data_IF_741049533633
#
_entry.id   IF_741049533633
#
_cell.length_a   1.000
_cell.length_b   1.000
_cell.length_c   1.000
_cell.angle_alpha   90.00
_cell.angle_beta   90.00
_cell.angle_gamma   90.00
#
_symmetry.space_group_name_H-M   'P 1'
#
loop_
_entity.id
_entity.type
_entity.pdbx_description
1 polymer ?
#
# COMPACT_ATOMS: atom_id res chain seq x y z
N UNK A 1 16.57 2.87 -5.98
CA UNK A 1 17.53 2.27 -5.30
C UNK A 1 16.81 0.57 -5.53
N UNK A 2 17.66 -0.52 -5.72
CA UNK A 2 17.29 -2.11 -5.22
C UNK A 2 16.52 -2.39 -3.73
N UNK A 3 16.71 -1.73 -2.72
CA UNK A 3 15.66 -1.78 -1.44
C UNK A 3 14.33 -1.03 -1.81
N UNK A 4 14.50 0.12 -2.53
CA UNK A 4 13.42 0.83 -2.38
C UNK A 4 12.01 -0.12 -3.71
N UNK A 5 12.95 -0.83 -4.86
CA UNK A 5 12.08 -1.44 -5.62
C UNK A 5 11.91 -2.34 -5.26
N UNK A 6 12.71 -3.25 -3.86
CA UNK A 6 12.32 -4.34 -3.39
C UNK A 6 10.93 -4.40 -2.35
N UNK A 7 11.18 -2.88 -1.36
CA UNK A 7 10.03 -2.48 -0.27
C UNK A 7 8.53 -2.64 -1.60
N UNK A 8 8.81 -1.88 -2.50
CA UNK A 8 7.38 -1.31 -3.48
C UNK A 8 7.00 -2.44 -3.60
N UNK A 9 7.23 -3.50 -4.05
CA UNK A 9 7.25 -4.89 -4.42
C UNK A 9 6.48 -5.40 -3.12
N UNK A 10 7.05 -5.55 -2.16
CA UNK A 10 6.49 -6.24 -0.66
C UNK A 10 5.64 -5.62 -0.33
N UNK A 11 5.16 -4.16 -0.52
CA UNK A 11 4.50 -3.54 -0.55
C UNK A 11 2.67 -3.84 -1.28
N UNK A 12 3.19 -4.60 -2.51
CA UNK A 12 2.08 -4.95 -3.35
C UNK A 12 1.16 -6.28 -2.40
N UNK A 13 1.67 -6.87 -1.63
CA UNK A 13 1.58 -8.13 -1.29
C UNK A 13 -0.11 -8.10 0.17
N UNK A 14 -0.43 -6.79 0.17
CA UNK A 14 -1.36 -6.39 1.28
C UNK A 14 -2.56 -6.21 -0.05
N UNK A 15 -2.23 -6.06 -1.28
CA UNK A 15 -3.22 -5.30 -2.26
C UNK A 15 -3.56 -6.82 -3.21
N UNK A 16 -2.80 -7.34 -3.79
CA UNK A 16 -2.80 -8.28 -4.77
C UNK A 16 -2.52 -9.86 -4.14
N UNK A 17 -1.91 -10.22 -3.35
CA UNK A 17 -1.87 -11.51 -2.58
C UNK A 17 -0.29 -12.02 -2.82
N UNK A 18 -0.02 -12.51 -2.03
CA UNK A 18 1.41 -13.12 -2.12
C UNK A 18 2.08 -13.98 -3.60
N UNK A 19 0.95 -14.69 -4.52
CA UNK A 19 0.94 -15.51 -5.77
C UNK A 19 1.40 -14.23 -6.45
N UNK A 20 0.82 -13.20 -6.87
CA UNK A 20 1.52 -11.86 -7.82
C UNK A 20 2.86 -11.10 -7.55
N UNK A 21 2.94 -11.21 -6.07
CA UNK A 21 3.86 -10.58 -5.30
C UNK A 21 5.35 -11.10 -5.59
N UNK A 22 4.76 -13.00 -5.47
CA UNK A 22 6.18 -13.94 -5.30
C UNK A 22 6.62 -13.51 -6.72
N UNK A 23 5.77 -13.86 -8.00
CA UNK A 23 6.00 -13.44 -8.81
C UNK A 23 6.45 -12.22 -9.53
N UNK A 24 6.65 -11.15 -9.05
CA UNK A 24 7.17 -9.73 -9.14
C UNK A 24 8.54 -9.89 -8.61
N UNK A 25 8.78 -10.85 -7.56
CA UNK A 25 9.86 -10.97 -6.59
C UNK A 25 10.76 -11.48 -7.08
N UNK A 26 10.80 -12.93 -8.43
CA UNK A 26 11.07 -13.68 -9.01
C UNK A 26 11.78 -12.26 -10.29
N UNK A 27 11.45 -11.68 -10.85
CA UNK A 27 11.54 -11.46 -12.10
C UNK A 27 12.59 -9.49 -11.18
N UNK A 28 12.40 -9.27 -10.35
CA UNK A 28 13.66 -8.17 -9.92
C UNK A 28 14.59 -8.83 -9.21
N UNK A 29 14.41 -9.92 -8.92
CA UNK A 29 15.73 -10.83 -8.37
C UNK A 29 16.63 -11.07 -9.72
N UNK A 30 15.67 -11.89 -11.24
CA UNK A 30 16.75 -11.97 -12.22
C UNK A 30 17.04 -10.56 -12.57
N UNK A 31 16.60 -9.29 -12.54
CA UNK A 31 16.97 -8.28 -13.32
C UNK A 31 18.15 -7.56 -12.48
N UNK A 32 18.51 -8.10 -10.80
CA UNK A 32 19.41 -7.64 -10.18
C UNK A 32 20.24 -8.60 -9.99
N UNK A 33 20.56 -9.87 -10.54
CA UNK A 33 21.42 -10.82 -10.89
C UNK A 33 21.97 -10.26 -12.42
N UNK A 34 21.15 -9.93 -13.40
CA UNK A 34 21.86 -9.40 -14.77
C UNK A 34 22.63 -8.23 -14.25
N UNK A 35 21.99 -7.25 -13.32
CA UNK A 35 22.78 -6.18 -13.16
C UNK A 35 23.93 -5.89 -11.94
N UNK A 36 24.98 -7.34 -11.32
CA UNK A 36 25.59 -7.62 -10.86
C UNK A 36 25.37 -6.92 -9.90
N UNK A 37 24.01 -6.96 -8.93
CA UNK A 37 23.45 -6.49 -7.97
C UNK A 37 23.35 -7.97 -6.63
N UNK A 38 24.17 -7.59 -5.51
CA UNK A 38 24.39 -8.63 -4.97
C UNK A 38 22.89 -9.18 -3.63
N UNK A 39 22.75 -10.61 -3.87
CA UNK A 39 21.81 -10.78 -2.83
C UNK A 39 22.16 -11.57 -2.24
N UNK A 40 21.79 -11.44 -0.29
CA UNK A 40 20.27 -11.21 -0.40
C UNK A 40 20.86 -9.47 0.06
N UNK A 41 19.44 -8.84 -0.17
CA UNK A 41 19.93 -7.24 0.06
C UNK A 41 19.69 -6.78 1.17
N UNK A 42 20.16 -5.58 2.46
CA UNK A 42 19.64 -5.30 3.54
C UNK A 42 18.28 -5.43 4.00
N UNK A 43 18.34 -6.52 4.97
CA UNK A 43 17.04 -6.60 5.45
C UNK A 43 16.37 -5.20 6.08
N UNK A 44 15.07 -4.28 5.82
CA UNK A 44 14.34 -3.27 6.21
C UNK A 44 13.34 -3.44 7.27
N UNK A 45 12.89 -4.72 7.46
CA UNK A 45 12.49 -4.98 9.04
C UNK A 45 12.91 -4.52 10.28
N UNK A 46 11.90 -3.97 10.85
CA UNK A 46 12.56 -2.93 12.16
C UNK A 46 10.83 -3.63 13.62
N UNK A 47 10.07 -4.34 13.37
CA UNK A 47 9.33 -4.52 13.83
C UNK A 47 9.20 -6.14 14.97
N UNK A 48 9.69 -6.26 15.89
CA UNK A 48 9.53 -7.37 16.42
C UNK A 48 7.67 -7.82 16.67
N UNK A 49 7.81 -9.84 16.53
CA UNK A 49 6.60 -9.63 15.97
C UNK A 49 5.45 -9.41 17.00
N UNK A 50 5.76 -10.06 18.34
CA UNK A 50 4.91 -9.11 19.49
C UNK A 50 4.41 -7.82 19.53
N UNK A 51 5.36 -7.00 18.49
CA UNK A 51 5.06 -5.14 18.14
C UNK A 51 4.36 -4.94 17.18
N UNK A 52 4.16 -6.14 16.58
CA UNK A 52 3.28 -5.92 15.11
C UNK A 52 2.06 -5.03 15.35
N UNK A 53 1.41 -5.42 16.24
CA UNK A 53 -0.18 -4.70 16.26
C UNK A 53 -0.06 -3.14 16.80
N UNK A 54 0.68 -3.15 17.70
CA UNK A 54 1.04 -1.84 18.17
C UNK A 54 1.67 -0.60 17.59
N UNK A 55 2.65 -1.09 16.98
CA UNK A 55 3.83 -0.49 15.66
C UNK A 55 2.57 -0.31 14.44
N UNK A 56 1.92 -1.40 14.39
CA UNK A 56 0.60 -1.06 13.07
C UNK A 56 -0.30 -0.35 13.37
N UNK A 57 -0.50 -0.17 14.38
CA UNK A 57 -1.54 0.93 14.63
C UNK A 57 -1.33 2.45 14.56
N UNK A 58 0.04 2.68 15.50
CA UNK A 58 0.61 3.92 15.66
C UNK A 58 0.80 4.31 14.18
N UNK A 59 0.49 3.88 12.96
CA UNK A 59 0.66 4.37 11.51
C UNK A 59 -0.70 4.56 10.70
N UNK A 60 -1.14 3.43 11.12
CA UNK A 60 -2.48 3.16 10.77
C UNK A 60 -3.76 4.29 10.91
N UNK A 61 -3.98 4.96 12.62
CA UNK A 61 -5.06 5.52 12.76
C UNK A 61 -4.64 6.93 13.06
N UNK A 62 -3.36 7.56 11.94
CA UNK A 62 -3.16 9.12 12.12
C UNK A 62 -3.91 9.05 10.11
N UNK A 63 -3.53 8.11 9.84
CA UNK A 63 -4.08 7.77 8.51
C UNK A 63 -5.60 7.33 7.98
N UNK A 64 -6.12 6.49 8.73
CA UNK A 64 -7.78 6.03 8.57
C UNK A 64 -8.67 5.91 9.83
N UNK A 65 -7.88 6.43 11.11
CA UNK A 65 -8.61 5.69 12.17
C UNK A 65 -9.25 4.56 12.36
N UNK A 66 -10.88 4.57 12.91
CA UNK A 66 -11.17 3.52 13.00
C UNK A 66 -12.23 2.98 11.54
N UNK A 67 -12.25 3.41 10.94
CA UNK A 67 -12.79 3.14 9.22
C UNK A 67 -12.95 1.36 9.42
N UNK A 68 -11.91 0.67 9.08
CA UNK A 68 -12.25 -0.74 9.06
C UNK A 68 -12.55 -1.51 9.83
N UNK A 69 -12.73 -1.04 11.43
CA UNK A 69 -13.25 -1.88 12.28
C UNK A 69 -14.98 -1.10 12.42
N UNK A 70 -15.00 -0.25 11.76
CA UNK A 70 -16.57 -0.43 11.89
C UNK A 70 -17.26 -0.76 10.03
N UNK A 71 -16.43 -0.47 9.47
CA UNK A 71 -16.62 -1.37 8.27
C UNK A 71 -17.03 -3.06 8.35
N UNK A 72 -16.38 -3.38 9.23
CA UNK A 72 -16.45 -5.01 9.26
C UNK A 72 -17.33 -5.31 10.92
N UNK A 73 -17.75 -4.47 11.22
CA UNK A 73 -18.92 -4.29 12.75
C UNK A 73 -20.14 -5.38 12.37
N UNK A 74 -20.29 -6.04 13.34
CA UNK A 74 -21.19 -7.48 12.85
C UNK A 74 -21.38 -8.33 12.27
N UNK A 75 -20.17 -8.65 11.74
CA UNK A 75 -19.67 -10.04 10.55
C UNK A 75 -19.92 -10.84 12.21
N UNK A 76 -20.44 -11.96 11.75
CA UNK A 76 -20.34 -13.38 12.56
C UNK A 76 -18.90 -13.81 13.68
N UNK A 77 -19.47 -13.39 15.03
CA UNK A 77 -18.06 -14.27 15.75
C UNK A 77 -16.84 -12.60 16.09
N UNK A 78 -16.11 -13.13 15.74
CA UNK A 78 -15.17 -12.46 16.79
C UNK A 78 -14.44 -12.44 14.72
N UNK A 79 -15.14 -12.33 13.76
CA UNK A 79 -14.25 -12.43 12.00
C UNK A 79 -14.25 -11.04 11.70
N UNK A 80 -14.69 -10.16 12.04
CA UNK A 80 -14.24 -8.75 11.73
C UNK A 80 -13.45 -8.09 12.49
N UNK A 81 -13.24 -8.36 13.83
CA UNK A 81 -11.74 -8.26 14.82
C UNK A 81 -10.72 -8.50 14.19
N UNK A 82 -11.25 -9.94 13.60
CA UNK A 82 -9.82 -11.02 13.08
C UNK A 82 -9.35 -10.20 11.89
N UNK A 83 -10.32 -9.76 10.91
CA UNK A 83 -9.74 -9.45 10.11
C UNK A 83 -9.09 -7.53 10.01
N UNK A 84 -9.81 -6.87 11.15
CA UNK A 84 -9.05 -5.81 11.07
C UNK A 84 -7.65 -5.87 11.74
N UNK A 85 -7.81 -6.60 12.78
CA UNK A 85 -6.34 -7.12 13.64
C UNK A 85 -5.06 -7.65 12.48
N UNK A 86 -5.92 -8.78 11.09
CA UNK A 86 -4.75 -8.99 10.63
C UNK A 86 -4.32 -7.88 9.45
N UNK A 87 -4.93 -7.18 8.93
CA UNK A 87 -4.67 -5.55 8.27
C UNK A 87 -3.96 -4.45 8.59
N UNK A 88 -4.24 -4.64 10.06
CA UNK A 88 -3.20 -3.72 11.32
C UNK A 88 -1.79 -4.45 11.50
N UNK A 89 -2.06 -5.44 11.84
CA UNK A 89 -0.81 -6.51 12.22
C UNK A 89 0.26 -6.71 10.57
N UNK A 90 -0.25 -6.73 9.47
CA UNK A 90 0.44 -7.70 8.35
C UNK A 90 0.84 -6.18 7.41
N UNK A 91 -0.32 -5.18 7.21
CA UNK A 91 -0.09 -4.45 6.33
C UNK A 91 0.35 -3.09 6.94
N UNK A 92 0.27 -2.30 8.15
CA UNK A 92 0.56 -1.37 8.68
C UNK A 92 1.86 -2.09 9.68
N UNK A 93 2.06 -2.93 10.56
CA UNK A 93 2.95 -3.83 11.32
C UNK A 93 3.94 -4.26 10.27
N UNK A 94 3.92 -5.52 9.55
CA UNK A 94 5.00 -6.14 8.77
C UNK A 94 5.59 -5.25 7.64
N UNK A 95 4.67 -4.54 6.75
CA UNK A 95 4.96 -3.71 5.54
C UNK A 95 5.30 -2.13 5.79
N UNK A 96 4.53 -1.60 6.61
CA UNK A 96 4.86 0.19 6.69
C UNK A 96 5.55 0.49 6.92
N UNK A 97 5.77 -0.54 8.61
CA UNK A 97 7.03 -0.09 9.59
C UNK A 97 8.28 -0.51 8.63
N UNK A 98 8.88 -0.83 8.08
CA UNK A 98 9.69 -0.81 7.26
C UNK A 98 10.76 0.17 6.54
N UNK A 99 12.02 0.03 6.41
CA UNK A 99 12.70 0.98 5.73
C UNK A 99 12.77 1.21 4.72
N UNK A 100 13.74 2.00 3.83
CA UNK A 100 13.81 1.85 2.41
C UNK A 100 12.54 2.72 1.78
N UNK A 101 11.25 2.88 1.91
CA UNK A 101 10.31 3.71 1.86
C UNK A 101 9.48 4.92 3.28
N UNK A 102 9.49 5.70 2.77
CA UNK A 102 8.66 6.62 3.69
C UNK A 102 7.25 5.98 3.41
N UNK A 103 6.14 6.81 4.60
CA UNK A 103 4.56 6.27 4.26
C UNK A 103 3.90 7.13 3.31
N UNK A 104 4.83 8.58 2.63
CA UNK A 104 3.95 9.32 2.07
C UNK A 104 4.26 8.53 0.79
N UNK A 105 5.54 7.79 0.40
CA UNK A 105 5.45 7.31 -0.93
C UNK A 105 4.66 5.94 -0.91
N UNK A 106 4.66 5.32 0.52
CA UNK A 106 3.85 3.77 0.42
C UNK A 106 2.43 4.60 0.01
N UNK A 107 1.74 5.31 0.10
CA UNK A 107 0.39 5.28 0.20
C UNK A 107 0.65 6.05 -1.58
N UNK A 108 1.63 6.90 -2.05
CA UNK A 108 1.27 7.29 -3.55
C UNK A 108 1.77 5.51 -4.34
N UNK A 109 2.32 4.86 -3.70
CA UNK A 109 2.05 3.51 -4.37
C UNK A 109 1.10 2.70 -4.36
N UNK A 110 0.44 2.63 -3.15
CA UNK A 110 -1.16 1.99 -2.77
C UNK A 110 -1.69 2.45 -3.71
N UNK A 111 -1.94 3.99 -3.97
CA UNK A 111 -2.88 4.81 -4.76
C UNK A 111 -2.51 4.02 -6.09
N UNK A 112 -1.20 3.90 -6.99
CA UNK A 112 -1.20 3.08 -7.82
C UNK A 112 -1.42 2.23 -8.26
N UNK A 113 -1.50 1.24 -7.37
CA UNK A 113 -2.07 -0.06 -7.17
C UNK A 113 -3.53 -1.19 -7.29
N UNK A 114 -4.15 -0.20 -6.56
CA UNK A 114 -5.78 0.57 -6.50
C UNK A 114 -6.16 0.68 -8.11
N UNK A 115 -5.46 1.94 -8.37
CA UNK A 115 -5.93 2.64 -9.62
C UNK A 115 -5.43 1.18 -10.61
N UNK A 116 -4.21 0.43 -10.50
CA UNK A 116 -4.36 -0.87 -11.64
C UNK A 116 -5.26 -1.94 -11.63
N UNK A 117 -5.67 -2.18 -10.22
CA UNK A 117 -6.18 -3.09 -9.61
C UNK A 117 -8.24 -2.88 -9.99
N UNK A 118 -8.23 -1.72 -10.01
CA UNK A 118 -9.59 -1.03 -10.56
C UNK A 118 -10.14 -0.72 -9.26
N UNK A 119 -9.98 -1.17 -8.09
CA UNK A 119 -10.74 -1.24 -7.00
C UNK A 119 -10.82 0.43 -6.11
N UNK A 120 -12.28 0.97 -6.81
CA UNK A 120 -12.00 2.38 -7.01
C UNK A 120 -12.70 2.64 -5.30
N UNK A 121 -13.54 1.68 -4.34
CA UNK A 121 -13.92 1.96 -3.26
C UNK A 121 -12.42 2.61 -2.18
N UNK A 122 -11.67 1.12 -2.01
CA UNK A 122 -10.49 1.22 -1.32
C UNK A 122 -9.32 2.45 -1.50
N UNK A 123 -9.80 2.99 -3.16
CA UNK A 123 -8.74 4.18 -3.57
C UNK A 123 -9.08 5.07 -2.72
N UNK A 124 -10.65 5.78 -2.63
CA UNK A 124 -10.97 6.81 -2.01
C UNK A 124 -10.36 6.56 -0.34
N UNK A 125 -10.42 5.91 0.41
CA UNK A 125 -9.53 6.14 1.31
C UNK A 125 -8.22 6.21 1.38
N UNK A 126 -7.36 5.52 0.50
CA UNK A 126 -6.02 5.77 0.14
C UNK A 126 -5.72 7.38 -0.20
N UNK A 127 -6.21 8.09 -1.12
CA UNK A 127 -6.28 9.57 -1.93
C UNK A 127 -6.77 10.23 -0.30
N UNK A 128 -7.64 10.08 0.44
CA UNK A 128 -7.54 10.47 1.86
C UNK A 128 -6.44 10.11 2.81
N UNK A 129 -5.89 9.08 2.97
CA UNK A 129 -4.80 9.02 3.70
C UNK A 129 -3.79 9.37 3.11
N UNK A 130 -3.52 9.37 1.74
CA UNK A 130 -2.54 10.14 1.04
C UNK A 130 -1.93 11.45 1.84
N UNK A 131 -3.41 12.49 1.54
CA UNK A 131 -3.35 13.56 2.07
C UNK A 131 -3.12 14.07 3.35
N UNK A 132 -3.38 12.94 4.74
CA UNK A 132 -3.22 13.16 6.23
C UNK A 132 -1.58 12.84 5.92
N UNK A 133 -1.16 12.02 5.09
CA UNK A 133 0.08 11.59 5.22
C UNK A 133 1.23 12.83 4.62
N UNK A 134 0.47 13.68 3.71
CA UNK A 134 1.24 15.04 3.16
C UNK A 134 1.48 15.31 2.55
N UNK A 135 1.18 14.17 1.45
CA UNK A 135 1.44 14.44 -0.17
C UNK A 135 0.45 15.78 -0.76
N UNK A 136 0.68 16.53 -1.45
CA UNK A 136 0.08 16.99 -1.91
C UNK A 136 -1.48 16.64 -3.03
N UNK A 137 -2.87 17.28 -3.66
CA UNK A 137 -3.62 16.84 -4.11
C UNK A 137 -2.90 16.88 -5.56
N UNK A 138 -1.50 17.53 -5.93
CA UNK A 138 -0.90 17.84 -7.50
C UNK A 138 -0.30 16.74 -7.63
N UNK A 139 0.40 15.89 -6.36
CA UNK A 139 1.39 14.72 -6.37
C UNK A 139 0.28 13.88 -6.58
N UNK A 140 -1.03 13.91 -5.87
CA UNK A 140 -1.36 12.44 -6.42
C UNK A 140 -2.27 12.58 -7.48
N UNK A 141 -2.78 13.69 -7.82
CA UNK A 141 -3.24 13.73 -9.36
C UNK A 141 -1.81 13.39 -10.30
N UNK A 142 -0.62 14.06 -10.17
CA UNK A 142 0.59 13.46 -11.53
C UNK A 142 0.58 11.52 -11.32
N UNK A 143 0.24 11.00 -9.91
CA UNK A 143 0.44 9.57 -9.33
C UNK A 143 -0.27 9.11 -10.16
N UNK A 144 -1.78 9.25 -10.21
CA UNK A 144 -2.73 8.66 -10.79
C UNK A 144 -2.35 8.62 -12.47
N UNK A 145 -2.24 10.70 -13.07
CA UNK A 145 -1.78 10.31 -14.53
C UNK A 145 -0.79 9.50 -15.10
N UNK A 146 0.56 9.12 -14.14
CA UNK A 146 1.54 8.10 -14.33
C UNK A 146 1.16 6.96 -14.53
N UNK A 147 -0.19 6.49 -14.58
CA UNK A 147 -0.74 4.60 -14.40
C UNK A 147 -1.43 4.84 -15.69
N UNK A 148 -1.82 5.91 -16.31
CA UNK A 148 -2.49 5.75 -17.62
C UNK A 148 -1.86 4.86 -18.42
N UNK A 149 -0.67 4.89 -18.85
CA UNK A 149 -0.20 4.06 -20.49
C UNK A 149 -0.38 2.69 -19.59
N UNK A 150 -0.65 2.23 -18.64
CA UNK A 150 -0.30 0.83 -18.12
C UNK A 150 -1.71 0.17 -18.15
N UNK A 151 -2.43 1.00 -17.62
CA UNK A 151 -3.75 0.97 -17.21
C UNK A 151 -5.29 0.95 -17.95
N UNK A 152 -4.89 1.93 -19.21
CA UNK A 152 -6.00 2.60 -20.01
C UNK A 152 -6.45 3.72 -19.39
N UNK A 153 -7.15 4.72 -20.50
CA UNK A 153 -7.82 5.74 -20.01
C UNK A 153 -8.91 5.42 -18.59
N UNK A 154 -10.10 4.89 -19.22
CA UNK A 154 -11.18 4.41 -18.19
C UNK A 154 -11.15 3.84 -16.69
N UNK A 155 -9.84 3.27 -16.29
CA UNK A 155 -9.19 3.11 -15.08
C UNK A 155 -8.62 4.39 -14.76
N UNK A 156 -7.79 4.91 -15.21
CA UNK A 156 -7.06 6.18 -15.00
C UNK A 156 -8.60 7.34 -14.46
N UNK A 157 -9.11 7.27 -15.53
CA UNK A 157 -10.14 8.72 -16.11
C UNK A 157 -11.12 8.49 -14.22
N UNK A 158 -11.20 7.45 -13.90
CA UNK A 158 -12.13 6.99 -12.83
C UNK A 158 -11.98 7.33 -11.58
N UNK A 159 -10.54 6.77 -11.55
CA UNK A 159 -9.55 7.36 -10.66
C UNK A 159 -9.37 8.59 -10.12
N UNK A 160 -9.25 9.56 -11.11
CA UNK A 160 -9.15 11.04 -11.06
C UNK A 160 -10.57 11.54 -10.46
N UNK A 161 -11.69 11.09 -10.92
CA UNK A 161 -12.83 11.51 -10.64
C UNK A 161 -13.37 11.15 -9.07
N UNK A 162 -12.67 10.17 -8.88
CA UNK A 162 -12.78 9.52 -6.98
C UNK A 162 -11.89 10.50 -6.07
N UNK A 163 -10.55 10.88 -6.62
CA UNK A 163 -10.15 12.04 -6.37
C UNK A 163 -10.82 13.03 -6.38
N UNK A 164 -11.07 13.61 -7.90
CA UNK A 164 -11.73 15.05 -7.23
C UNK A 164 -13.32 15.22 -5.90
N UNK A 165 -13.70 14.01 -5.89
CA UNK A 165 -14.90 13.98 -5.29
C UNK A 165 -14.05 13.77 -3.92
N UNK A 166 -13.02 13.15 -3.41
CA UNK A 166 -12.51 13.21 -2.02
C UNK A 166 -11.95 14.34 -2.08
N UNK A 167 -11.71 15.47 -2.57
CA UNK A 167 -10.91 16.46 -2.34
C UNK A 167 -12.07 18.02 -2.14
N UNK A 168 -13.38 17.50 -2.01
CA UNK A 168 -14.13 18.67 -1.75
C UNK A 168 -15.02 18.34 -0.52
#
# INVERSE_FOLDING_TARGET
TPIELRETVYLCAPFVGFPKTLNALGVINEVFAERGIKLPLESQGKTAEEERFAAGSAIQQPLYGNEIKEALAGLPGNMGEDAARFLTEFCFGDIYTRGGLDVKTRELLAIGILVTTGNMQTLQSHIAGSIRAGNSPETVTAAIIQCMPYVGFPNALNALKVLKDTLK
#
